data_IF_434858024042
#
_entry.id   IF_434858024042
#
_cell.length_a   1.000
_cell.length_b   1.000
_cell.length_c   1.000
_cell.angle_alpha   90.00
_cell.angle_beta   90.00
_cell.angle_gamma   90.00
#
_symmetry.space_group_name_H-M   'P 1'
#
loop_
_entity.id
_entity.type
_entity.pdbx_description
1 polymer ?
#
# COMPACT_ATOMS: atom_id res chain seq x y z
N UNK A 1 -29.47 9.83 37.07
CA UNK A 1 -29.08 10.76 35.78
C UNK A 1 -27.52 10.27 35.26
N UNK A 2 -27.69 10.39 34.81
CA UNK A 2 -26.10 10.10 34.19
C UNK A 2 -25.81 10.31 32.42
N UNK A 3 -25.62 11.25 31.99
CA UNK A 3 -26.15 11.43 30.49
C UNK A 3 -24.90 10.26 29.95
N UNK A 4 -25.69 9.61 28.93
CA UNK A 4 -24.67 8.80 28.28
C UNK A 4 -24.04 9.60 27.48
N UNK A 5 -22.42 9.57 26.98
CA UNK A 5 -21.83 10.40 25.87
C UNK A 5 -22.58 9.78 24.58
N UNK A 6 -23.44 10.79 24.06
CA UNK A 6 -23.62 10.33 22.75
C UNK A 6 -22.94 10.94 21.67
N UNK A 7 -22.35 9.80 21.04
CA UNK A 7 -21.94 9.46 20.15
C UNK A 7 -20.44 10.42 19.75
N UNK A 8 -19.57 10.26 20.46
CA UNK A 8 -17.93 10.56 19.25
C UNK A 8 -18.04 9.25 17.81
N UNK A 9 -18.70 9.47 16.93
CA UNK A 9 -18.97 9.38 15.44
C UNK A 9 -17.62 8.47 15.01
N UNK A 10 -16.67 7.64 15.69
CA UNK A 10 -15.84 6.79 14.87
C UNK A 10 -15.50 7.06 13.93
N UNK A 11 -14.89 7.95 13.25
CA UNK A 11 -14.40 8.05 12.07
C UNK A 11 -13.83 6.78 11.26
N UNK A 12 -14.27 6.47 10.47
CA UNK A 12 -13.68 5.24 9.65
C UNK A 12 -12.46 5.53 9.27
N UNK A 13 -11.41 4.42 9.44
CA UNK A 13 -10.24 5.10 9.12
C UNK A 13 -9.61 5.13 7.57
N UNK A 14 -10.65 4.28 6.77
CA UNK A 14 -10.57 3.80 5.52
C UNK A 14 -10.01 2.28 6.06
N UNK A 15 -10.04 1.07 4.67
CA UNK A 15 -10.01 0.21 5.00
C UNK A 15 -8.50 -0.34 4.57
N UNK A 16 -7.36 -1.39 5.21
CA UNK A 16 -6.37 -1.54 4.81
C UNK A 16 -6.47 -3.12 4.15
N UNK A 17 -6.06 -3.16 2.88
CA UNK A 17 -5.99 -4.57 2.29
C UNK A 17 -5.12 -5.20 2.26
N UNK A 18 -4.42 -6.54 2.70
CA UNK A 18 -3.38 -7.14 2.55
C UNK A 18 -3.49 -7.72 1.58
N UNK A 19 -2.85 -8.27 0.24
CA UNK A 19 -3.29 -8.79 -0.49
C UNK A 19 -1.57 -9.67 -0.81
N UNK A 20 -1.65 -11.08 -0.61
CA UNK A 20 -0.23 -12.21 -0.77
C UNK A 20 -0.80 -13.46 -1.40
N UNK A 21 0.37 -13.78 -2.05
CA UNK A 21 0.20 -14.93 -2.93
C UNK A 21 1.59 -15.60 -2.91
N UNK A 22 1.57 -16.91 -3.42
CA UNK A 22 3.38 -17.34 -3.76
C UNK A 22 3.35 -16.75 -5.40
N UNK A 23 4.72 -16.86 -5.67
CA UNK A 23 5.39 -15.92 -6.84
C UNK A 23 4.62 -16.70 -7.88
N UNK A 24 3.94 -15.98 -8.81
CA UNK A 24 3.32 -16.35 -10.15
C UNK A 24 1.84 -16.63 -9.47
N UNK A 25 1.42 -16.56 -8.71
CA UNK A 25 0.01 -16.29 -8.41
C UNK A 25 -1.02 -15.37 -9.21
N UNK A 26 -0.46 -14.66 -9.37
CA UNK A 26 -0.95 -13.37 -10.11
C UNK A 26 -1.72 -12.27 -9.18
N UNK A 27 -1.07 -11.74 -8.48
CA UNK A 27 -1.07 -11.14 -7.04
C UNK A 27 -1.08 -9.58 -8.07
N UNK A 28 -0.05 -9.04 -8.41
CA UNK A 28 0.35 -8.27 -9.26
C UNK A 28 -0.46 -7.98 -10.53
N UNK A 29 -1.64 -8.63 -10.70
CA UNK A 29 -2.66 -8.89 -12.01
C UNK A 29 -3.66 -8.22 -10.86
N UNK A 30 -4.33 -8.95 -10.25
CA UNK A 30 -5.25 -8.55 -9.27
C UNK A 30 -5.42 -7.63 -9.07
N UNK A 31 -3.88 -6.86 -7.93
CA UNK A 31 -3.77 -5.49 -7.54
C UNK A 31 -4.28 -4.63 -8.48
N UNK A 32 -3.80 -4.46 -10.18
CA UNK A 32 -3.53 -3.71 -10.96
C UNK A 32 -5.26 -3.74 -11.42
N UNK A 33 -5.94 -4.37 -11.67
CA UNK A 33 -6.81 -4.43 -12.21
C UNK A 33 -8.26 -4.35 -10.83
N UNK A 34 -7.88 -3.96 -9.95
CA UNK A 34 -8.86 -4.00 -8.69
C UNK A 34 -8.69 -2.10 -8.52
N UNK A 35 -7.26 -1.40 -8.87
CA UNK A 35 -6.68 -0.01 -8.63
C UNK A 35 -7.22 0.08 -10.51
N UNK A 36 -7.53 0.41 -11.60
CA UNK A 36 -8.27 0.40 -12.17
C UNK A 36 -9.93 0.53 -12.38
N UNK A 37 -10.27 -0.42 -11.25
CA UNK A 37 -11.69 -0.43 -11.70
C UNK A 37 -11.94 0.35 -10.09
N UNK A 38 -11.92 0.59 -9.14
CA UNK A 38 -11.80 1.51 -7.40
C UNK A 38 -11.02 2.58 -7.55
N UNK A 39 -11.60 3.49 -8.20
CA UNK A 39 -10.75 5.06 -7.75
C UNK A 39 -10.58 5.23 -6.30
N UNK A 40 -11.58 4.39 -5.31
CA UNK A 40 -11.44 4.62 -4.04
C UNK A 40 -10.13 4.00 -3.31
N UNK A 41 -9.66 2.84 -3.92
CA UNK A 41 -8.09 1.96 -3.53
C UNK A 41 -6.94 3.32 -4.33
N UNK A 42 -6.23 3.44 -3.25
CA UNK A 42 -4.70 3.57 -3.18
C UNK A 42 -3.72 2.53 -3.54
N UNK A 43 -2.64 2.36 -4.45
CA UNK A 43 -1.53 1.38 -3.56
C UNK A 43 -0.26 2.12 -2.58
N UNK A 44 -0.17 0.97 -2.07
CA UNK A 44 1.40 1.94 -1.25
C UNK A 44 2.30 1.44 -1.66
N UNK A 45 3.36 2.30 -1.84
CA UNK A 45 4.50 1.87 -3.11
C UNK A 45 5.42 1.81 -1.92
N UNK A 46 5.83 0.53 -1.55
CA UNK A 46 7.24 -0.10 -0.58
C UNK A 46 8.37 0.70 -1.33
N UNK A 47 9.13 0.73 -0.53
CA UNK A 47 11.09 1.09 0.01
C UNK A 47 11.46 -0.53 -0.42
N UNK A 48 12.50 -0.50 -1.26
CA UNK A 48 13.69 -1.05 -1.53
C UNK A 48 14.81 -1.05 -1.72
N UNK A 49 15.70 -1.58 -0.82
CA UNK A 49 16.86 -1.96 -0.90
C UNK A 49 17.67 -2.10 -2.23
N UNK A 50 17.14 -3.23 -2.98
CA UNK A 50 17.44 -4.08 -4.55
C UNK A 50 17.73 -2.95 -5.52
N UNK A 51 18.49 -3.67 -6.50
CA UNK A 51 18.64 -2.32 -7.52
C UNK A 51 17.70 -2.43 -8.14
N UNK A 52 17.21 -1.58 -8.99
CA UNK A 52 16.23 -1.05 -9.85
C UNK A 52 16.55 -1.79 -11.23
N UNK A 53 15.43 -2.82 -11.91
CA UNK A 53 15.71 -4.07 -12.83
C UNK A 53 14.92 -2.90 -14.27
N UNK A 54 15.27 -2.66 -15.79
CA UNK A 54 15.21 -1.79 -16.45
C UNK A 54 14.12 -1.04 -16.92
N UNK A 55 13.13 -2.43 -16.82
CA UNK A 55 11.40 -2.08 -16.66
C UNK A 55 10.90 -1.57 -15.93
N UNK A 56 11.64 -1.05 -14.30
CA UNK A 56 10.90 -0.65 -13.63
C UNK A 56 11.32 0.94 -13.24
N UNK A 57 10.32 1.62 -12.67
CA UNK A 57 10.11 2.99 -12.74
C UNK A 57 10.07 3.54 -10.61
N UNK A 58 11.07 4.35 -10.41
CA UNK A 58 11.08 5.31 -9.53
C UNK A 58 9.67 5.73 -9.21
N UNK A 59 9.01 5.47 -7.81
CA UNK A 59 8.15 6.04 -6.90
C UNK A 59 6.59 5.50 -7.44
N UNK A 60 6.89 4.33 -8.65
CA UNK A 60 5.78 3.58 -9.13
C UNK A 60 5.73 1.87 -8.77
N UNK A 61 7.19 1.60 -8.82
CA UNK A 61 7.32 0.32 -8.20
C UNK A 61 7.48 0.06 -7.25
N UNK A 62 8.85 0.81 -6.72
CA UNK A 62 9.18 1.14 -5.66
C UNK A 62 9.80 2.38 -5.23
N UNK A 63 9.87 2.54 -4.30
CA UNK A 63 10.55 3.72 -4.04
C UNK A 63 12.29 3.04 -3.91
N UNK A 64 13.10 3.34 -5.23
CA UNK A 64 14.52 2.75 -4.68
C UNK A 64 15.60 3.57 -3.90
N UNK A 65 16.16 2.98 -2.60
CA UNK A 65 16.98 3.34 -1.83
C UNK A 65 17.97 2.59 -1.67
N UNK A 66 19.24 2.92 -1.52
CA UNK A 66 20.44 2.93 -0.67
C UNK A 66 20.06 2.18 0.56
N UNK A 67 20.80 1.44 1.36
CA UNK A 67 20.55 0.42 2.68
C UNK A 67 21.12 1.66 3.45
N UNK A 68 21.64 2.93 3.41
CA UNK A 68 22.11 3.65 4.37
C UNK A 68 20.90 4.13 4.53
N UNK A 69 20.66 4.50 3.44
CA UNK A 69 18.75 5.60 2.95
C UNK A 69 17.33 4.78 4.00
N UNK A 70 17.66 3.36 3.78
CA UNK A 70 16.52 2.86 4.30
C UNK A 70 16.44 2.70 5.77
N UNK A 71 17.73 2.60 5.77
CA UNK A 71 18.23 2.73 7.65
C UNK A 71 18.03 3.87 8.33
N UNK A 72 17.64 4.96 8.13
CA UNK A 72 17.37 6.90 8.03
C UNK A 72 15.97 6.64 7.95
N UNK A 73 15.51 6.02 7.44
CA UNK A 73 13.31 6.49 7.28
C UNK A 73 12.90 5.79 8.81
#
# INVERSE_FOLDING_TARGET
>A
MVARDLGARIRRRGLMLVLSSPSGAGKSTIARNLLEKDTSLELSVSVTTRPRRGSEIEGVHYHFRTMREFERL
#
